data_IF_767582985108
#
_entry.id   IF_767582985108
#
_cell.length_a   1.000
_cell.length_b   1.000
_cell.length_c   1.000
_cell.angle_alpha   90.00
_cell.angle_beta   90.00
_cell.angle_gamma   90.00
#
_symmetry.space_group_name_H-M   'P 1'
#
loop_
_entity.id
_entity.type
_entity.pdbx_description
1 polymer ?
#
# COMPACT_ATOMS: atom_id res chain seq x y z
N UNK A 1 -0.30 -10.81 10.44
CA UNK A 1 -0.07 -11.61 9.82
C UNK A 1 -1.45 -11.71 8.52
N UNK A 2 -1.14 -11.44 7.73
CA UNK A 2 -2.46 -11.77 6.72
C UNK A 2 -3.11 -12.57 6.14
N UNK A 3 -4.22 -12.77 5.76
CA UNK A 3 -5.44 -13.57 5.64
C UNK A 3 -4.96 -14.54 4.26
N UNK A 4 -4.37 -12.97 3.16
CA UNK A 4 -4.44 -13.34 2.25
C UNK A 4 -5.61 -13.23 0.96
N UNK A 5 -6.55 -12.53 1.57
CA UNK A 5 -8.01 -11.99 1.29
C UNK A 5 -7.94 -10.71 0.53
N UNK A 6 -8.06 -10.28 -0.76
CA UNK A 6 -7.89 -9.01 -1.72
C UNK A 6 -9.05 -8.14 -1.41
N UNK A 7 -8.40 -6.90 -0.56
CA UNK A 7 -9.60 -6.04 0.16
C UNK A 7 -10.44 -5.33 -1.23
N UNK A 8 -8.68 -4.69 -1.70
CA UNK A 8 -9.01 -4.01 -2.91
C UNK A 8 -7.55 -4.05 -3.70
N UNK A 9 -8.16 -3.29 -4.99
CA UNK A 9 -6.88 -3.52 -6.13
C UNK A 9 -6.73 -1.73 -6.78
N UNK A 10 -5.65 -1.40 -5.99
CA UNK A 10 -5.49 0.17 -5.82
C UNK A 10 -4.17 0.48 -7.54
N UNK A 11 -3.88 1.52 -7.44
CA UNK A 11 -3.22 2.04 -8.03
C UNK A 11 -1.81 2.69 -8.22
N UNK A 12 -0.99 3.04 -8.78
CA UNK A 12 0.46 3.20 -8.35
C UNK A 12 0.65 4.82 -8.69
N UNK A 13 -0.14 4.97 -8.01
CA UNK A 13 0.13 7.16 -8.96
C UNK A 13 1.54 7.68 -8.55
N UNK A 14 2.91 6.60 -8.16
CA UNK A 14 4.25 7.07 -7.94
C UNK A 14 4.92 6.55 -7.45
N UNK A 15 6.10 6.78 -8.22
CA UNK A 15 7.58 5.66 -8.07
C UNK A 15 8.70 6.36 -7.45
N UNK A 16 9.49 6.39 -6.70
CA UNK A 16 10.36 7.48 -6.50
C UNK A 16 11.50 6.56 -5.72
N UNK A 17 13.00 6.30 -6.71
CA UNK A 17 13.49 5.44 -6.35
C UNK A 17 14.85 6.33 -5.31
N UNK A 18 15.05 5.13 -4.39
CA UNK A 18 15.63 6.13 -3.20
C UNK A 18 17.03 5.19 -3.14
N UNK A 19 17.91 5.11 -3.82
CA UNK A 19 19.37 4.74 -3.56
C UNK A 19 19.20 2.90 -3.93
N UNK A 20 18.91 1.85 -2.97
CA UNK A 20 18.95 0.73 -3.39
C UNK A 20 17.83 0.17 -3.34
N UNK A 21 16.45 1.58 -2.47
CA UNK A 21 14.93 0.88 -2.19
C UNK A 21 14.39 2.05 -3.18
N UNK A 22 12.94 1.72 -3.30
CA UNK A 22 11.76 2.34 -3.56
C UNK A 22 10.86 2.95 -2.33
N UNK A 23 10.64 4.39 -2.89
CA UNK A 23 9.16 5.02 -2.54
C UNK A 23 8.16 4.95 -3.20
N UNK A 24 7.15 4.10 -2.81
CA UNK A 24 5.58 3.95 -3.63
C UNK A 24 4.59 5.00 -3.29
N UNK A 25 4.21 5.38 -3.60
CA UNK A 25 2.81 5.79 -3.96
C UNK A 25 1.30 5.17 -4.45
N UNK A 26 0.43 4.56 -3.59
CA UNK A 26 -0.44 3.87 -4.12
C UNK A 26 -1.94 4.33 -3.94
N UNK A 27 -2.95 4.63 -4.53
CA UNK A 27 -4.14 5.14 -4.76
C UNK A 27 -4.50 3.86 -4.65
N UNK A 28 -5.93 4.18 -3.24
CA UNK A 28 -6.58 2.97 -3.35
C UNK A 28 -7.93 3.93 -3.53
N UNK A 29 -9.22 2.82 -3.80
CA UNK A 29 -10.30 2.37 -4.26
C UNK A 29 -11.20 2.69 -2.87
N UNK A 30 -11.64 0.96 -2.67
CA UNK A 30 -12.37 0.81 -1.56
C UNK A 30 -11.60 0.03 -0.04
N UNK A 31 -10.47 0.37 -0.51
CA UNK A 31 -10.02 -0.31 0.84
C UNK A 31 -10.14 0.82 2.03
N UNK A 32 -10.49 0.74 3.34
CA UNK A 32 -10.74 1.61 4.13
C UNK A 32 -9.33 2.15 4.73
N UNK A 33 -9.42 3.07 4.88
CA UNK A 33 -8.53 3.76 5.65
C UNK A 33 -8.39 4.30 6.71
N UNK A 34 -9.51 3.71 7.80
CA UNK A 34 -10.04 4.97 8.72
C UNK A 34 -9.15 4.89 10.02
N UNK A 35 -8.93 3.70 9.75
CA UNK A 35 -7.97 3.14 10.88
C UNK A 35 -6.28 2.41 11.01
N UNK A 36 -6.16 2.93 9.57
CA UNK A 36 -4.72 2.88 8.84
C UNK A 36 -3.56 3.70 9.50
N UNK A 37 -2.74 4.05 10.20
CA UNK A 37 -1.88 4.14 10.81
C UNK A 37 -0.29 4.34 10.23
N UNK A 38 0.77 5.44 10.39
CA UNK A 38 2.09 5.13 10.31
C UNK A 38 2.55 3.88 11.04
N UNK A 39 3.28 3.46 10.36
CA UNK A 39 3.87 2.10 11.15
C UNK A 39 3.15 1.18 10.44
N UNK A 40 1.82 1.05 10.51
CA UNK A 40 1.44 -0.57 9.96
C UNK A 40 1.52 -0.84 9.02
N UNK A 41 1.41 -2.34 8.98
CA UNK A 41 1.44 -2.93 7.41
C UNK A 41 0.92 -3.47 6.66
N UNK A 42 0.99 -3.03 5.31
CA UNK A 42 -0.16 -3.32 4.18
C UNK A 42 0.62 -4.29 3.50
N UNK A 43 -0.31 -5.34 2.67
CA UNK A 43 0.29 -6.35 2.03
C UNK A 43 0.33 -5.73 0.58
N UNK A 44 0.87 -5.83 -0.31
CA UNK A 44 1.09 -5.55 -1.50
C UNK A 44 2.17 -6.31 -2.27
N UNK A 45 1.84 -6.69 -3.57
CA UNK A 45 2.36 -7.32 -4.68
C UNK A 45 3.55 -6.60 -5.42
#
# INVERSE_FOLDING_TARGET
>A
MFTGIIEDVGQIAKLQPQGDDIRLTVNVHKLDMSDVALGDSIATN
#
